data_IF_106011793249
#
_entry.id   IF_106011793249
#
_cell.length_a   1.000
_cell.length_b   1.000
_cell.length_c   1.000
_cell.angle_alpha   90.00
_cell.angle_beta   90.00
_cell.angle_gamma   90.00
#
_symmetry.space_group_name_H-M   'P 1'
#
loop_
_entity.id
_entity.type
_entity.pdbx_description
1 polymer ?
#
# COMPACT_ATOMS: atom_id res chain seq x y z
N UNK A 1 -10.29 0.27 31.67
CA UNK A 1 -9.31 0.20 30.54
C UNK A 1 -9.53 -0.14 29.38
N UNK A 2 -9.15 0.82 28.28
CA UNK A 2 -9.53 0.44 27.07
C UNK A 2 -8.79 -0.45 26.13
N UNK A 3 -8.97 -1.31 25.68
CA UNK A 3 -8.57 -2.34 24.43
C UNK A 3 -8.04 -1.63 23.45
N UNK A 4 -6.85 -1.47 23.61
CA UNK A 4 -6.41 -0.68 22.36
C UNK A 4 -6.80 -2.06 20.99
N UNK A 5 -7.52 -1.73 19.97
CA UNK A 5 -7.48 -2.79 19.06
C UNK A 5 -6.37 -2.10 18.36
N UNK A 6 -5.67 -3.26 17.69
CA UNK A 6 -4.60 -3.66 16.68
C UNK A 6 -5.48 -3.56 15.71
N UNK A 7 -5.02 -2.51 14.36
CA UNK A 7 -5.32 -2.13 13.26
C UNK A 7 -5.61 -3.17 12.64
N UNK A 8 -6.53 -4.07 12.46
CA UNK A 8 -6.91 -5.31 11.75
C UNK A 8 -6.46 -5.16 10.51
N UNK A 9 -5.67 -6.02 10.23
CA UNK A 9 -5.08 -6.18 8.42
C UNK A 9 -6.59 -6.20 7.69
N UNK A 10 -7.64 -5.13 7.00
CA UNK A 10 -8.30 -5.92 5.99
C UNK A 10 -8.35 -6.19 5.16
N UNK A 11 -8.35 -7.26 5.03
CA UNK A 11 -8.47 -8.51 4.14
C UNK A 11 -9.30 -8.32 2.87
N UNK A 12 -8.68 -7.63 1.41
CA UNK A 12 -9.16 -7.26 0.15
C UNK A 12 -9.93 -8.39 -0.28
N UNK A 13 -10.79 -8.68 -1.18
CA UNK A 13 -11.24 -9.49 -1.91
C UNK A 13 -9.95 -9.71 -2.53
N UNK A 14 -9.41 -10.95 -2.41
CA UNK A 14 -8.21 -10.98 -2.81
C UNK A 14 -8.36 -11.83 -4.45
N UNK A 15 -7.71 -11.14 -5.34
CA UNK A 15 -7.33 -11.85 -6.96
C UNK A 15 -5.60 -12.35 -6.39
N UNK A 16 -5.26 -13.42 -6.07
CA UNK A 16 -4.35 -13.98 -5.34
C UNK A 16 -3.66 -14.64 -6.86
N UNK A 17 -3.00 -14.16 -7.73
CA UNK A 17 -2.27 -14.09 -8.73
C UNK A 17 -0.71 -15.03 -8.25
N UNK A 18 -0.90 -16.62 -7.89
CA UNK A 18 0.58 -17.37 -7.53
C UNK A 18 1.77 -16.51 -8.00
N UNK A 19 2.18 -15.80 -9.04
CA UNK A 19 3.06 -15.33 -10.37
C UNK A 19 4.20 -14.41 -9.00
N UNK A 20 3.24 -13.89 -8.76
CA UNK A 20 4.10 -12.79 -7.97
C UNK A 20 4.15 -12.43 -6.67
N UNK A 21 3.94 -13.28 -5.58
CA UNK A 21 4.43 -13.23 -4.37
C UNK A 21 3.40 -11.90 -4.28
N UNK A 22 2.51 -11.28 -5.01
CA UNK A 22 1.88 -9.62 -4.35
C UNK A 22 0.73 -10.48 -4.49
N UNK A 23 -0.12 -9.85 -3.32
CA UNK A 23 -1.44 -10.01 -3.53
C UNK A 23 -2.31 -8.36 -3.80
N UNK A 24 -3.04 -8.25 -4.70
CA UNK A 24 -3.99 -7.22 -4.77
C UNK A 24 -4.90 -7.51 -4.48
N UNK A 25 -6.08 -6.24 -4.21
CA UNK A 25 -7.43 -6.28 -4.10
C UNK A 25 -7.93 -5.08 -3.08
N UNK A 26 -9.81 -5.12 -3.77
CA UNK A 26 -10.01 -3.61 -3.39
C UNK A 26 -10.40 -3.85 -1.91
N UNK A 27 -10.45 -2.68 -0.99
CA UNK A 27 -11.40 -2.96 -0.02
C UNK A 27 -12.76 -1.93 0.28
N UNK A 28 -13.56 -2.55 0.93
CA UNK A 28 -15.00 -1.65 0.98
C UNK A 28 -14.67 -1.20 2.53
N UNK A 29 -14.57 -0.12 2.21
CA UNK A 29 -14.41 1.44 3.76
C UNK A 29 -15.08 2.45 2.93
N UNK A 30 -15.82 3.36 3.98
CA UNK A 30 -16.92 4.26 3.63
C UNK A 30 -16.13 4.93 2.30
N UNK A 31 -14.98 5.36 1.90
CA UNK A 31 -14.49 5.35 0.84
C UNK A 31 -13.46 3.91 0.09
N UNK A 32 -13.87 3.58 -0.79
CA UNK A 32 -13.13 2.48 -1.61
C UNK A 32 -11.94 2.58 -1.90
N UNK A 33 -10.62 1.76 -1.50
CA UNK A 33 -8.89 1.52 -2.07
C UNK A 33 -8.89 0.50 -2.70
N UNK A 34 -7.53 0.48 -3.43
CA UNK A 34 -7.17 -0.61 -3.71
C UNK A 34 -5.99 -0.75 -2.49
N UNK A 35 -5.99 -1.96 -2.13
CA UNK A 35 -4.66 -2.36 -0.87
C UNK A 35 -3.94 -3.51 -2.32
N UNK A 36 -2.44 -3.14 -1.94
CA UNK A 36 -1.56 -4.31 -2.93
C UNK A 36 -0.64 -4.91 -1.67
N UNK A 37 -0.34 -5.95 -1.12
CA UNK A 37 0.48 -6.07 -0.31
C UNK A 37 1.54 -7.83 -1.08
N UNK A 38 2.66 -7.29 0.01
CA UNK A 38 3.58 -8.57 -0.21
C UNK A 38 3.67 -8.94 1.02
N UNK A 39 4.55 -10.53 1.36
CA UNK A 39 4.66 -11.19 2.10
C UNK A 39 5.96 -12.21 2.06
N UNK A 40 7.18 -11.88 2.25
CA UNK A 40 7.90 -12.61 2.33
C UNK A 40 7.42 -14.30 3.19
N UNK A 41 6.52 -14.67 4.14
CA UNK A 41 6.65 -15.82 5.02
C UNK A 41 7.70 -15.76 5.91
N UNK A 42 8.85 -14.34 6.17
CA UNK A 42 10.15 -14.59 6.87
C UNK A 42 9.85 -13.34 7.81
N UNK A 43 8.62 -12.80 8.00
CA UNK A 43 8.45 -11.53 8.71
C UNK A 43 8.77 -9.99 8.18
N UNK A 44 8.78 -10.18 7.02
CA UNK A 44 8.81 -9.02 6.24
C UNK A 44 7.91 -9.22 5.06
N UNK A 45 6.97 -8.07 5.28
CA UNK A 45 5.76 -7.40 4.38
C UNK A 45 5.85 -5.59 4.23
N UNK A 46 5.68 -5.71 2.35
CA UNK A 46 4.70 -4.48 2.62
C UNK A 46 3.56 -3.99 2.02
N UNK A 47 2.89 -3.37 2.47
CA UNK A 47 1.55 -2.72 2.36
C UNK A 47 1.52 -1.45 1.29
N UNK A 48 0.48 -1.39 0.08
CA UNK A 48 0.27 -0.19 -0.20
C UNK A 48 -1.17 -0.44 -0.48
N UNK A 49 -1.42 0.85 -0.02
CA UNK A 49 -3.16 1.43 -0.26
C UNK A 49 -3.23 2.49 -1.09
N UNK A 50 -3.90 2.38 -1.97
CA UNK A 50 -4.30 3.02 -3.37
C UNK A 50 -5.34 3.52 -3.24
N UNK A 51 -6.22 4.75 -3.10
CA UNK A 51 -7.34 5.26 -3.23
C UNK A 51 -7.56 7.00 -3.61
N UNK A 52 -8.81 7.65 -3.96
CA UNK A 52 -8.91 9.09 -3.85
C UNK A 52 -8.34 9.42 -2.80
N UNK A 53 -8.39 9.42 -1.79
CA UNK A 53 -8.31 10.42 -0.46
C UNK A 53 -7.32 8.92 1.01
N UNK A 54 -7.06 7.79 -0.11
CA UNK A 54 -6.36 6.80 0.99
C UNK A 54 -5.00 6.97 -0.23
N UNK A 55 -3.48 6.90 0.69
CA UNK A 55 -2.29 6.58 0.25
C UNK A 55 -1.53 6.10 1.42
N UNK A 56 -1.09 5.00 1.60
CA UNK A 56 -0.25 4.57 2.37
C UNK A 56 0.89 3.61 1.91
N UNK A 57 2.06 3.56 2.15
CA UNK A 57 3.11 3.31 2.24
C UNK A 57 3.20 2.46 3.96
N UNK A 58 3.17 0.98 3.84
CA UNK A 58 3.28 0.51 5.19
C UNK A 58 4.12 -0.89 4.87
N UNK A 59 5.41 -0.57 5.78
CA UNK A 59 6.84 -1.71 5.46
C UNK A 59 6.76 -2.05 6.85
N UNK A 60 7.16 -3.37 6.82
CA UNK A 60 7.30 -4.47 7.94
C UNK A 60 8.47 -5.22 8.31
N UNK A 61 9.04 -5.19 9.30
CA UNK A 61 10.09 -6.41 9.28
C UNK A 61 10.20 -6.64 10.91
N UNK A 62 9.97 -8.15 11.16
CA UNK A 62 9.42 -8.73 11.99
C UNK A 62 11.30 -8.48 13.33
N UNK A 63 11.87 -8.60 12.57
CA UNK A 63 13.18 -7.81 13.29
C UNK A 63 13.75 -6.99 13.84
N UNK A 64 13.00 -5.70 13.46
CA UNK A 64 12.75 -4.65 13.55
C UNK A 64 12.71 -4.04 15.57
N UNK A 65 13.39 -2.87 15.52
CA UNK A 65 12.80 -2.72 16.90
C UNK A 65 12.60 -1.31 17.40
N UNK A 66 12.02 -0.28 16.00
CA UNK A 66 12.09 0.67 15.93
C UNK A 66 11.42 1.82 17.49
N UNK A 67 11.94 2.44 17.84
CA UNK A 67 11.60 3.21 18.75
C UNK A 67 10.37 3.95 18.01
N UNK A 68 9.75 4.32 19.38
CA UNK A 68 8.61 5.51 18.89
C UNK A 68 8.91 6.80 17.96
N UNK A 69 9.30 6.79 16.45
CA UNK A 69 9.65 8.06 16.05
C UNK A 69 8.98 8.50 15.33
N UNK A 70 8.52 9.68 14.93
CA UNK A 70 7.35 10.17 13.60
C UNK A 70 8.55 11.27 13.30
N UNK A 71 8.38 11.83 11.89
CA UNK A 71 8.74 12.74 11.02
C UNK A 71 10.11 12.53 10.19
N UNK A 72 10.42 11.36 10.68
CA UNK A 72 11.81 10.67 10.32
C UNK A 72 11.86 10.49 8.57
N UNK A 73 12.41 11.25 8.06
CA UNK A 73 13.10 11.19 6.68
C UNK A 73 13.50 9.70 6.33
N UNK A 74 12.92 8.96 5.28
CA UNK A 74 13.39 8.03 4.61
C UNK A 74 13.80 8.25 3.16
N UNK A 75 14.79 7.78 3.09
CA UNK A 75 15.45 7.54 1.24
C UNK A 75 14.66 6.51 0.69
N UNK A 76 14.25 7.03 -0.53
CA UNK A 76 14.02 5.38 -1.68
C UNK A 76 14.94 5.38 -2.63
N UNK A 77 16.00 4.47 -2.42
CA UNK A 77 16.70 4.51 -3.56
C UNK A 77 16.26 3.54 -4.71
N UNK A 78 15.80 4.01 -5.56
CA UNK A 78 15.87 3.40 -7.27
C UNK A 78 17.18 3.16 -7.97
N UNK A 79 17.34 2.53 -9.29
CA UNK A 79 18.40 2.61 -9.78
C UNK A 79 18.51 4.17 -10.48
N UNK A 80 17.33 4.98 -11.05
CA UNK A 80 17.64 5.96 -11.96
C UNK A 80 17.36 7.61 -10.92
N UNK A 81 16.55 6.88 -9.71
CA UNK A 81 16.18 8.02 -8.91
C UNK A 81 16.14 7.63 -7.65
N UNK A 82 16.50 8.70 -6.49
CA UNK A 82 15.91 8.88 -5.03
C UNK A 82 15.25 9.74 -4.75
N UNK A 83 14.33 9.43 -3.76
CA UNK A 83 12.98 10.29 -3.32
C UNK A 83 12.96 9.79 -1.75
N UNK A 84 12.59 10.75 -1.45
CA UNK A 84 12.57 11.06 -0.08
C UNK A 84 11.12 11.29 0.74
N UNK A 85 11.07 10.31 1.81
CA UNK A 85 9.46 10.53 2.40
C UNK A 85 9.53 10.70 3.86
N UNK A 86 8.36 11.05 4.42
CA UNK A 86 8.17 11.14 5.85
C UNK A 86 7.68 9.68 6.29
N UNK A 87 8.59 9.30 7.42
CA UNK A 87 8.43 8.31 7.73
C UNK A 87 7.59 8.47 9.41
N UNK A 88 6.41 7.32 9.81
CA UNK A 88 5.90 7.32 11.29
C UNK A 88 6.13 6.28 11.53
N UNK A 89 6.48 5.58 12.43
CA UNK A 89 6.21 4.18 13.31
C UNK A 89 4.94 3.73 13.54
N UNK A 90 4.11 2.84 13.12
CA UNK A 90 3.19 2.61 13.94
C UNK A 90 2.80 1.83 14.77
N UNK A 91 4.17 0.72 15.03
CA UNK A 91 4.21 0.02 16.13
C UNK A 91 6.19 -0.54 16.25
N UNK A 92 6.69 -0.89 17.08
CA UNK A 92 7.93 -1.53 16.78
C UNK A 92 8.46 -1.98 15.62
N UNK A 93 7.70 -2.63 14.78
CA UNK A 93 7.64 -3.70 13.81
C UNK A 93 7.52 -2.52 12.47
N UNK A 94 6.76 -2.06 12.26
CA UNK A 94 5.71 -1.33 11.69
C UNK A 94 6.04 -0.06 10.99
N UNK A 95 6.31 0.57 9.53
CA UNK A 95 6.69 2.04 9.31
C UNK A 95 5.91 2.56 8.27
N UNK A 96 4.86 3.26 8.24
CA UNK A 96 4.18 4.30 7.43
C UNK A 96 5.26 5.32 6.81
N UNK A 97 5.60 5.16 5.47
CA UNK A 97 6.68 5.55 4.98
C UNK A 97 5.40 7.67 3.79
N UNK A 98 4.71 7.19 4.13
CA UNK A 98 3.74 8.24 3.67
C UNK A 98 3.04 8.83 4.51
N UNK A 99 3.94 9.24 5.56
CA UNK A 99 3.01 10.20 6.30
C UNK A 99 2.45 11.38 6.54
N UNK A 100 3.36 12.07 5.74
CA UNK A 100 2.92 13.67 5.27
C UNK A 100 2.24 13.60 3.94
N UNK A 101 1.40 14.62 4.27
CA UNK A 101 0.33 15.01 2.81
C UNK A 101 0.79 14.91 1.42
N UNK A 102 1.94 15.77 1.41
CA UNK A 102 3.13 15.64 0.22
C UNK A 102 3.61 14.34 -0.29
N UNK A 103 3.69 13.51 0.47
CA UNK A 103 4.21 12.14 0.19
C UNK A 103 3.30 11.16 -0.59
N UNK A 104 2.09 11.49 -0.56
CA UNK A 104 1.45 10.97 -1.28
C UNK A 104 1.29 11.36 -2.86
N UNK A 105 1.90 11.68 -3.54
CA UNK A 105 1.87 12.20 -5.07
C UNK A 105 3.31 11.63 -5.45
N UNK A 106 4.39 11.31 -4.31
CA UNK A 106 5.33 10.55 -4.66
C UNK A 106 5.45 8.95 -4.66
N UNK A 107 4.55 8.79 -3.67
CA UNK A 107 3.82 7.24 -3.67
C UNK A 107 3.28 6.59 -4.25
N UNK A 108 2.24 7.24 -5.33
CA UNK A 108 1.64 7.31 -6.41
C UNK A 108 2.71 7.16 -7.61
N UNK A 109 3.40 8.06 -7.71
CA UNK A 109 4.22 7.86 -8.64
C UNK A 109 5.51 6.74 -8.79
N UNK A 110 5.18 6.17 -6.85
CA UNK A 110 6.77 4.70 -7.52
C UNK A 110 5.98 3.89 -7.82
N UNK A 111 4.54 3.53 -7.43
CA UNK A 111 3.71 2.49 -7.66
C UNK A 111 3.13 2.04 -9.24
N UNK A 112 3.09 3.65 -9.85
CA UNK A 112 2.78 3.47 -10.84
C UNK A 112 4.11 3.22 -11.83
N UNK A 113 4.94 3.34 -11.30
CA UNK A 113 6.31 3.07 -12.35
C UNK A 113 6.45 1.88 -11.74
N UNK A 114 6.14 1.26 -10.65
CA UNK A 114 6.64 -0.45 -10.02
C UNK A 114 5.74 -1.24 -11.26
N UNK A 115 4.80 -0.46 -11.35
CA UNK A 115 3.41 -1.08 -12.10
C UNK A 115 4.12 -1.15 -13.95
N UNK A 116 4.42 -0.29 -14.07
CA UNK A 116 5.24 0.01 -15.59
C UNK A 116 6.87 -0.86 -15.66
N UNK A 117 7.30 -2.13 -14.74
CA UNK A 117 8.20 -3.10 -14.79
C UNK A 117 9.62 -1.98 -13.93
N UNK A 118 9.30 -1.13 -12.49
CA UNK A 118 10.44 -0.48 -12.55
C UNK A 118 11.09 -1.55 -11.70
N UNK A 119 12.54 -1.83 -11.17
CA UNK A 119 13.34 -2.34 -10.22
C UNK A 119 13.37 -2.12 -8.85
N UNK A 120 13.18 -3.33 -8.19
CA UNK A 120 13.09 -2.98 -6.75
C UNK A 120 14.03 -2.17 -6.05
N UNK A 121 13.71 -1.33 -4.94
CA UNK A 121 13.95 -0.14 -4.63
C UNK A 121 14.57 -0.53 -3.17
N UNK A 122 15.46 0.39 -2.41
CA UNK A 122 16.71 0.27 -1.06
C UNK A 122 15.68 1.35 -0.41
N UNK A 123 14.85 1.37 1.06
CA UNK A 123 14.81 2.20 1.59
C UNK A 123 16.06 1.76 2.52
N UNK A 124 16.01 3.18 2.77
CA UNK A 124 17.48 3.76 3.40
C UNK A 124 16.58 4.29 4.67
N UNK A 125 16.85 4.16 6.27
CA UNK A 125 16.49 4.59 7.76
C UNK A 125 17.84 5.48 8.03
N UNK A 126 17.46 6.90 8.67
CA UNK A 126 18.56 7.48 9.24
C UNK A 126 18.91 6.47 10.35
N UNK A 127 20.43 6.62 10.48
CA UNK A 127 20.81 6.00 11.59
C UNK A 127 20.83 4.43 11.96
N UNK A 128 20.27 3.81 11.05
CA UNK A 128 20.35 2.56 10.87
C UNK A 128 21.39 1.92 9.92
N UNK A 129 22.14 0.85 10.14
CA UNK A 129 22.72 -0.20 9.21
C UNK A 129 22.00 -1.20 8.24
N UNK A 130 20.16 -1.00 8.86
CA UNK A 130 19.83 -2.09 7.99
C UNK A 130 18.88 -1.20 6.56
N UNK A 131 19.48 -1.45 5.38
CA UNK A 131 18.99 -0.96 4.52
C UNK A 131 17.81 -1.88 4.40
N UNK A 132 16.50 -1.91 3.37
CA UNK A 132 15.24 -3.19 3.35
C UNK A 132 15.01 -3.20 2.16
N UNK A 133 15.43 -3.71 1.01
CA UNK A 133 15.08 -3.93 -0.26
C UNK A 133 13.84 -4.64 -0.59
N UNK A 134 12.55 -3.65 -1.40
CA UNK A 134 11.35 -3.94 -1.37
C UNK A 134 11.75 -4.35 -3.16
N UNK A 135 10.73 -5.78 -3.43
CA UNK A 135 10.48 -5.77 -4.62
C UNK A 135 9.48 -5.73 -5.80
N UNK A 136 9.84 -4.51 -6.14
CA UNK A 136 8.65 -3.61 -6.61
C UNK A 136 8.52 -4.49 -8.17
N UNK A 137 9.72 -5.23 -8.55
CA UNK A 137 10.15 -5.75 -9.84
C UNK A 137 9.22 -6.83 -10.06
N UNK A 138 8.54 -7.36 -8.88
CA UNK A 138 7.50 -8.57 -8.63
C UNK A 138 6.05 -8.36 -8.88
N UNK A 139 6.09 -6.60 -8.84
CA UNK A 139 4.39 -6.51 -9.30
C UNK A 139 3.79 -6.25 -10.83
N UNK A 140 4.89 -5.82 -11.47
CA UNK A 140 4.45 -5.88 -13.29
C UNK A 140 3.72 -7.25 -13.62
N UNK A 141 4.11 -8.25 -13.38
CA UNK A 141 2.99 -9.17 -13.67
C UNK A 141 1.07 -9.28 -13.38
N UNK A 142 1.48 -8.38 -12.30
CA UNK A 142 -0.03 -8.01 -11.69
C UNK A 142 -0.35 -7.07 -11.99
N UNK A 143 -0.16 -5.91 -13.03
CA UNK A 143 -0.63 -4.63 -14.17
C UNK A 143 -1.95 -4.52 -14.66
N UNK A 144 -2.47 -6.12 -14.90
CA UNK A 144 -3.98 -5.89 -14.85
C UNK A 144 -5.24 -5.77 -13.61
N UNK A 145 -4.89 -6.31 -13.16
CA UNK A 145 -5.75 -7.05 -11.56
C UNK A 145 -5.36 -5.28 -10.69
N UNK A 146 -4.14 -4.54 -11.31
CA UNK A 146 -4.10 -3.23 -10.52
C UNK A 146 -4.87 -2.25 -11.52
N UNK A 147 -4.81 -2.05 -12.35
CA UNK A 147 -5.62 -1.37 -13.69
C UNK A 147 -7.27 -1.58 -12.97
N UNK A 148 -7.42 -2.90 -13.34
CA UNK A 148 -8.97 -3.14 -12.82
C UNK A 148 -9.60 -2.72 -11.59
N UNK A 149 -8.51 -3.22 -10.80
CA UNK A 149 -8.65 -2.45 -8.76
C UNK A 149 -8.72 -0.73 -9.27
N UNK A 150 -8.32 0.35 -9.60
CA UNK A 150 -7.70 1.21 -9.91
C UNK A 150 -9.60 1.54 -10.49
N UNK A 151 -9.75 0.95 -11.87
CA UNK A 151 -10.99 1.29 -12.81
C UNK A 151 -12.23 1.45 -11.81
N UNK A 152 -12.02 0.41 -11.12
CA UNK A 152 -13.49 0.24 -9.96
C UNK A 152 -13.33 1.22 -9.08
N UNK A 153 -12.05 2.09 -9.01
CA UNK A 153 -12.19 3.24 -7.78
C UNK A 153 -12.53 4.34 -8.32
N UNK A 154 -12.50 4.58 -9.93
CA UNK A 154 -13.37 5.34 -10.29
C UNK A 154 -14.85 5.64 -10.65
N UNK A 155 -15.39 3.82 -10.84
CA UNK A 155 -16.75 3.76 -10.99
C UNK A 155 -17.59 3.92 -10.26
N UNK A 156 -17.52 3.86 -9.27
CA UNK A 156 -18.34 3.81 -7.57
C UNK A 156 -18.82 5.39 -7.06
N UNK A 157 -20.09 5.55 -6.86
CA UNK A 157 -21.38 4.96 -7.28
C UNK A 157 -22.34 5.78 -8.65
N UNK A 158 -22.87 5.03 -9.71
CA UNK A 158 -24.42 5.92 -10.24
C UNK A 158 -25.11 5.53 -9.05
N UNK A 159 -25.98 7.09 -9.54
CA UNK A 159 -26.82 7.20 -8.26
C UNK A 159 -28.13 6.90 -8.31
N UNK A 160 -28.67 5.86 -7.66
CA UNK A 160 -29.80 5.81 -7.58
C UNK A 160 -30.18 4.54 -8.67
N UNK A 161 -30.00 3.39 -8.15
CA UNK A 161 -31.12 1.98 -8.64
C UNK A 161 -32.55 2.31 -7.64
N UNK A 162 -33.40 2.97 -7.61
CA UNK A 162 -34.61 2.54 -7.75
C UNK A 162 -35.10 1.99 -8.43
N UNK A 163 -35.16 0.70 -7.65
CA UNK A 163 -35.79 -0.49 -7.95
C UNK A 163 -37.17 0.05 -7.46
N UNK A 164 -37.72 -0.20 -8.28
CA UNK A 164 -39.65 0.78 -8.74
C UNK A 164 -40.08 -1.05 -9.00
N UNK A 165 -39.84 -1.73 -8.58
CA UNK A 165 -40.53 -2.63 -8.66
C UNK A 165 -42.07 -2.49 -8.18
N UNK A 166 -43.00 -2.19 -8.64
CA UNK A 166 -44.21 -2.12 -8.63
C UNK A 166 -45.28 -1.33 -9.60
N UNK A 167 -45.73 -2.48 -10.26
CA UNK A 167 -47.11 -3.18 -10.88
C UNK A 167 -47.34 -2.28 -11.70
N UNK A 168 -47.90 -2.70 -12.77
CA UNK A 168 -49.14 -2.87 -13.63
C UNK A 168 -50.62 -3.25 -13.39
N UNK A 169 -51.12 -2.44 -12.69
CA UNK A 169 -52.63 -2.85 -13.26
C UNK A 169 -53.38 -1.53 -13.22
#
# INVERSE_FOLDING_TARGET
>A
MATLSVPHMVKAAEVTDWQSEWSAGQVAEPVPYCKFSWDSGTGRAVEFDYGPDKVAWIVTDAGWKLPKADGVKVSIVGRKATWHVTARALDQTSVLLSSAPEDAQTTKDILRHAMAGMADVELRFPASSRSWLVPLSRIYPMHSTFADCLAHLSVSPPAGSDSNAGSPF
#
